data_IF_407232745260
#
_entry.id   IF_407232745260
#
_cell.length_a   1.000
_cell.length_b   1.000
_cell.length_c   1.000
_cell.angle_alpha   90.00
_cell.angle_beta   90.00
_cell.angle_gamma   90.00
#
_symmetry.space_group_name_H-M   'P 1'
#
loop_
_entity.id
_entity.type
_entity.pdbx_description
1 polymer ?
#
# COMPACT_ATOMS: atom_id res chain seq x y z
N UNK A 1 -30.32 12.73 35.03
CA UNK A 1 -29.18 11.51 34.35
C UNK A 1 -27.65 11.61 34.82
N UNK A 2 -27.22 10.84 35.78
CA UNK A 2 -27.22 10.01 36.55
C UNK A 2 -26.27 9.73 37.32
N UNK A 3 -25.84 9.64 38.72
CA UNK A 3 -25.01 9.00 39.25
C UNK A 3 -24.63 7.32 39.07
N UNK A 4 -24.67 7.23 37.74
CA UNK A 4 -24.34 5.95 36.86
C UNK A 4 -22.77 6.29 36.49
N UNK A 5 -22.46 7.08 35.62
CA UNK A 5 -21.01 7.68 35.34
C UNK A 5 -20.31 8.03 36.34
N UNK A 6 -20.57 8.07 37.78
CA UNK A 6 -18.99 8.23 38.51
C UNK A 6 -18.88 6.88 39.39
N UNK A 7 -19.66 6.35 39.52
CA UNK A 7 -19.86 4.99 39.74
C UNK A 7 -19.05 4.29 39.28
N UNK A 8 -18.83 4.23 37.40
CA UNK A 8 -17.82 3.37 36.37
C UNK A 8 -16.81 3.82 36.83
N UNK A 9 -16.18 4.99 37.43
CA UNK A 9 -14.24 5.35 37.38
C UNK A 9 -14.12 4.68 38.51
N UNK A 10 -14.84 4.40 39.51
CA UNK A 10 -14.48 3.83 41.22
C UNK A 10 -14.29 2.29 41.03
N UNK A 11 -14.48 1.71 39.88
CA UNK A 11 -14.17 0.67 39.57
C UNK A 11 -12.88 -0.04 39.29
N UNK A 12 -11.77 1.40 38.42
CA UNK A 12 -10.79 0.90 37.77
C UNK A 12 -9.87 1.34 38.71
N UNK A 13 -10.06 1.90 40.35
CA UNK A 13 -9.24 1.79 41.34
C UNK A 13 -8.86 0.83 42.38
N UNK A 14 -9.25 -0.11 41.98
CA UNK A 14 -8.72 -1.07 43.20
C UNK A 14 -8.62 -2.42 42.67
N UNK A 15 -7.34 -2.61 42.28
CA UNK A 15 -6.64 -3.89 42.93
C UNK A 15 -5.69 -3.66 43.04
N UNK A 16 -5.01 -3.36 43.73
CA UNK A 16 -3.08 -3.98 44.43
C UNK A 16 -2.84 -4.68 44.65
N UNK A 17 -1.52 -5.41 44.46
CA UNK A 17 -1.07 -5.83 45.40
C UNK A 17 0.39 -6.03 44.57
N UNK A 18 1.41 -5.70 45.15
CA UNK A 18 3.03 -5.99 45.19
C UNK A 18 2.81 -7.67 45.48
N UNK A 19 4.11 -8.27 44.91
CA UNK A 19 5.43 -9.17 45.72
C UNK A 19 6.27 -9.79 44.58
N UNK A 20 7.14 -9.90 44.85
CA UNK A 20 9.03 -10.13 45.05
C UNK A 20 9.04 -11.18 43.67
N UNK A 21 10.06 -10.86 42.88
CA UNK A 21 11.25 -11.66 41.99
C UNK A 21 11.25 -13.53 42.47
N UNK A 22 11.28 -13.69 41.34
CA UNK A 22 11.23 -15.41 40.93
C UNK A 22 10.72 -15.97 40.13
N UNK A 23 11.69 -16.92 38.84
CA UNK A 23 11.66 -17.34 37.99
C UNK A 23 10.33 -16.95 37.04
N UNK A 24 11.19 -16.31 35.96
CA UNK A 24 10.49 -15.87 34.62
C UNK A 24 9.80 -16.58 33.62
N UNK A 25 8.13 -17.08 34.51
CA UNK A 25 7.56 -17.49 33.26
C UNK A 25 6.71 -15.95 32.74
N UNK A 26 7.21 -15.99 31.48
CA UNK A 26 6.17 -14.82 30.62
C UNK A 26 4.46 -15.23 30.81
N UNK A 27 4.21 -14.04 31.26
CA UNK A 27 2.05 -14.14 31.48
C UNK A 27 2.31 -14.00 30.00
N UNK A 28 1.15 -15.20 29.06
CA UNK A 28 1.11 -14.94 27.87
C UNK A 28 -0.82 -14.30 28.15
N UNK A 29 -1.19 -12.87 28.40
CA UNK A 29 -2.40 -12.67 28.30
C UNK A 29 -2.83 -11.35 27.39
N UNK A 30 -1.73 -11.37 26.49
CA UNK A 30 -1.90 -10.45 25.89
C UNK A 30 -1.82 -10.85 23.76
N UNK A 31 -2.37 -10.61 23.48
CA UNK A 31 -2.58 -10.53 22.18
C UNK A 31 -1.58 -9.42 20.95
N UNK A 32 -0.67 -9.88 20.28
CA UNK A 32 -0.19 -9.24 19.57
C UNK A 32 -0.71 -9.22 17.90
N UNK A 33 -0.68 -7.92 17.55
CA UNK A 33 -0.41 -8.58 16.04
C UNK A 33 0.76 -7.97 15.26
N UNK A 34 1.26 -8.61 14.22
CA UNK A 34 2.37 -8.33 13.61
C UNK A 34 2.06 -7.92 11.46
N UNK A 35 2.15 -6.82 11.20
CA UNK A 35 1.93 -6.69 9.86
C UNK A 35 3.33 -7.05 9.32
N UNK A 36 3.01 -7.82 8.29
CA UNK A 36 4.14 -7.90 7.47
C UNK A 36 3.85 -7.41 5.95
N UNK A 37 4.77 -6.78 5.32
CA UNK A 37 4.51 -6.07 3.74
C UNK A 37 6.21 -5.91 3.36
N UNK A 38 5.58 -6.45 1.88
CA UNK A 38 6.23 -6.36 0.53
C UNK A 38 6.53 -4.54 0.46
N UNK A 39 7.90 -4.28 -0.76
CA UNK A 39 7.70 -3.41 -0.83
C UNK A 39 6.74 -2.39 -1.46
N UNK A 40 6.90 -1.32 -1.96
CA UNK A 40 6.02 -0.38 -2.57
C UNK A 40 4.67 0.39 -1.90
N UNK A 41 3.85 -0.21 -3.13
CA UNK A 41 2.65 0.16 -2.45
C UNK A 41 2.32 -0.95 -1.23
N UNK A 42 2.44 -2.15 -1.24
CA UNK A 42 2.01 -2.89 0.03
C UNK A 42 2.44 -2.52 1.01
N UNK A 43 4.14 -1.58 1.42
CA UNK A 43 4.96 -1.06 2.49
C UNK A 43 3.75 0.25 2.73
N UNK A 44 3.16 0.95 1.68
CA UNK A 44 2.11 1.91 2.01
C UNK A 44 0.72 1.34 2.39
N UNK A 45 0.53 0.51 1.94
CA UNK A 45 -0.83 -0.30 2.27
C UNK A 45 -0.86 -0.78 3.85
N UNK A 46 0.46 -1.62 4.12
CA UNK A 46 0.90 -2.02 5.45
C UNK A 46 0.88 -0.83 6.85
N UNK A 47 1.59 0.19 6.62
CA UNK A 47 1.23 1.77 7.02
C UNK A 47 -0.33 1.75 7.48
N UNK A 48 -0.47 2.30 6.54
CA UNK A 48 -2.31 2.68 6.60
C UNK A 48 -2.77 1.69 7.40
N UNK A 49 -2.65 0.07 7.40
CA UNK A 49 -3.20 -0.44 8.20
C UNK A 49 -2.33 -0.23 9.99
N UNK A 50 -1.19 -0.26 9.57
CA UNK A 50 -0.72 0.35 10.99
C UNK A 50 -1.57 1.30 11.95
N UNK A 51 -1.57 2.85 11.40
CA UNK A 51 -2.26 3.28 11.81
C UNK A 51 -3.73 3.27 11.89
N UNK A 52 -4.58 2.53 11.39
CA UNK A 52 -5.88 1.49 10.99
C UNK A 52 -5.82 1.25 13.11
N UNK A 53 -5.09 0.45 13.14
CA UNK A 53 -4.73 -0.14 14.67
C UNK A 53 -4.44 1.06 15.01
N UNK A 54 -3.36 1.89 15.25
CA UNK A 54 -3.18 2.78 16.17
C UNK A 54 -4.45 3.56 16.74
N UNK A 55 -5.47 3.96 15.71
CA UNK A 55 -6.98 4.84 15.94
C UNK A 55 -7.68 3.49 16.77
N UNK A 56 -7.72 2.23 16.47
CA UNK A 56 -8.45 1.23 17.36
C UNK A 56 -7.46 1.07 19.01
N UNK A 57 -7.07 1.93 19.55
CA UNK A 57 -5.71 1.61 20.63
C UNK A 57 -5.12 0.50 20.52
N UNK A 58 -4.66 0.25 19.58
CA UNK A 58 -3.62 -0.89 19.47
C UNK A 58 -2.20 -0.61 19.28
N UNK A 59 -1.88 0.66 19.19
CA UNK A 59 -0.85 0.60 19.11
C UNK A 59 0.43 0.55 19.84
N UNK A 60 0.38 -0.41 20.68
CA UNK A 60 1.20 -0.74 21.74
C UNK A 60 1.55 -2.36 21.36
N UNK A 61 0.47 -2.99 20.58
CA UNK A 61 0.56 -4.44 19.90
C UNK A 61 0.13 -4.98 18.62
N UNK A 62 1.03 -3.81 17.87
CA UNK A 62 0.85 -3.81 16.37
C UNK A 62 2.70 -3.56 15.77
N UNK A 63 3.55 -4.38 15.46
CA UNK A 63 4.66 -4.46 15.02
C UNK A 63 4.21 -4.55 13.04
N UNK A 64 4.80 -3.53 12.43
CA UNK A 64 5.19 -3.09 10.98
C UNK A 64 6.58 -3.56 11.07
N UNK A 65 6.52 -4.77 9.46
CA UNK A 65 7.29 -5.96 9.31
C UNK A 65 7.91 -5.35 7.92
N UNK A 66 8.57 -4.97 7.14
CA UNK A 66 9.13 -4.27 6.24
C UNK A 66 10.12 -5.18 5.18
N UNK A 67 9.71 -5.58 4.50
CA UNK A 67 10.93 -6.00 3.01
C UNK A 67 10.93 -7.67 3.10
N UNK A 68 12.12 -8.10 2.17
CA UNK A 68 12.25 -8.99 2.02
C UNK A 68 13.89 -10.06 2.05
N UNK A 69 14.65 -8.86 3.31
CA UNK A 69 15.86 -9.81 3.89
C UNK A 69 16.18 -10.96 4.95
N UNK A 70 16.42 -12.01 3.97
CA UNK A 70 16.62 -13.16 5.79
C UNK A 70 15.25 -14.41 5.44
N UNK A 71 15.64 -14.66 6.61
CA UNK A 71 14.59 -15.44 7.12
C UNK A 71 13.20 -14.94 7.52
N UNK A 72 12.43 -16.05 7.48
CA UNK A 72 11.16 -15.51 7.52
C UNK A 72 10.90 -14.64 9.12
N UNK A 73 9.78 -13.13 9.24
CA UNK A 73 10.02 -12.58 10.64
C UNK A 73 9.43 -13.70 11.79
N UNK A 74 8.52 -14.59 11.46
CA UNK A 74 7.82 -15.57 11.96
C UNK A 74 8.59 -16.88 12.74
N UNK A 75 9.82 -16.99 12.12
CA UNK A 75 10.71 -18.31 12.14
C UNK A 75 11.79 -17.99 13.67
N UNK A 76 11.45 -16.63 14.00
CA UNK A 76 12.46 -16.34 15.28
C UNK A 76 12.22 -17.23 17.00
N UNK A 77 12.24 -17.91 17.55
CA UNK A 77 11.71 -18.24 18.93
C UNK A 77 11.15 -17.51 19.74
N UNK A 78 9.78 -17.79 19.66
CA UNK A 78 8.78 -16.84 20.23
C UNK A 78 7.80 -16.36 19.71
N UNK A 79 7.68 -16.57 19.03
CA UNK A 79 6.62 -16.09 17.65
C UNK A 79 5.59 -16.61 17.64
N UNK A 80 5.00 -17.93 18.69
CA UNK A 80 3.57 -18.85 18.94
C UNK A 80 2.30 -18.02 19.51
N UNK A 81 2.47 -16.21 19.60
CA UNK A 81 1.29 -15.70 19.91
C UNK A 81 1.21 -14.54 19.17
N UNK A 82 1.75 -14.52 18.30
CA UNK A 82 1.71 -13.11 17.10
C UNK A 82 0.85 -13.67 16.00
N UNK A 83 -0.29 -13.01 15.89
CA UNK A 83 -1.23 -13.04 15.07
C UNK A 83 -0.60 -12.48 13.39
N UNK A 84 -0.14 -12.83 12.13
CA UNK A 84 -0.08 -12.37 11.03
C UNK A 84 -0.91 -11.56 10.35
N UNK A 85 -0.76 -10.22 9.83
CA UNK A 85 -1.72 -9.50 8.74
C UNK A 85 -0.46 -9.82 7.32
N UNK A 86 -0.45 -10.47 6.56
CA UNK A 86 0.33 -10.60 5.22
C UNK A 86 -0.09 -9.67 4.17
N UNK A 87 0.88 -8.45 3.43
CA UNK A 87 0.46 -7.86 2.65
C UNK A 87 1.34 -7.84 1.74
N UNK A 88 0.66 -8.01 0.31
CA UNK A 88 1.71 -8.24 -0.99
C UNK A 88 2.20 -9.86 -0.79
N UNK A 89 1.67 -10.84 -0.78
CA UNK A 89 2.57 -12.44 -0.62
C UNK A 89 2.99 -12.96 -1.89
N UNK A 90 2.65 -11.93 -3.02
CA UNK A 90 2.91 -12.34 -3.92
C UNK A 90 4.78 -12.10 -4.77
N UNK A 91 5.31 -11.39 -3.80
CA UNK A 91 6.36 -10.59 -3.23
C UNK A 91 7.22 -11.28 -2.39
N UNK A 92 6.66 -12.05 -1.61
CA UNK A 92 7.12 -12.98 -0.34
C UNK A 92 8.35 -14.17 -1.18
N UNK A 93 8.77 -14.82 -0.57
CA UNK A 93 10.43 -15.54 -0.61
C UNK A 93 9.25 -16.84 -1.22
N UNK A 94 9.82 -17.91 -2.21
CA UNK A 94 8.69 -18.78 -1.74
C UNK A 94 9.28 -19.84 -1.04
N UNK A 95 10.23 -19.87 -0.27
CA UNK A 95 11.39 -20.50 0.44
C UNK A 95 10.56 -20.36 2.23
N UNK A 96 10.01 -19.16 2.20
CA UNK A 96 9.37 -18.87 3.53
C UNK A 96 8.28 -20.05 3.58
N UNK A 97 8.81 -20.69 5.35
CA UNK A 97 7.16 -21.23 5.46
C UNK A 97 6.30 -20.22 6.19
N UNK A 98 5.05 -20.44 5.80
CA UNK A 98 3.87 -19.69 6.39
C UNK A 98 3.74 -19.74 8.32
N UNK A 99 3.10 -18.44 8.58
CA UNK A 99 3.49 -18.34 10.04
C UNK A 99 2.01 -18.92 10.86
N UNK A 100 1.59 -19.60 11.51
CA UNK A 100 0.83 -20.37 11.93
C UNK A 100 -0.50 -19.64 12.37
N UNK A 101 -0.31 -18.65 12.46
CA UNK A 101 -1.73 -17.45 12.36
C UNK A 101 -1.80 -16.62 11.79
N UNK A 102 -2.58 -16.19 10.82
CA UNK A 102 -2.26 -14.96 9.60
C UNK A 102 -3.70 -15.04 9.01
N UNK A 103 -3.80 -13.76 9.15
CA UNK A 103 -4.79 -12.92 8.08
C UNK A 103 -4.16 -12.78 6.69
N UNK A 104 -4.62 -13.19 5.55
CA UNK A 104 -4.05 -12.37 4.30
C UNK A 104 -4.92 -11.22 3.50
N UNK A 105 -4.23 -9.94 3.16
CA UNK A 105 -4.73 -8.71 2.96
C UNK A 105 -4.25 -9.09 1.83
N UNK A 106 -5.69 -9.89 0.71
CA UNK A 106 -5.51 -9.73 -0.76
C UNK A 106 -5.87 -8.11 -1.31
N UNK A 107 -4.60 -7.98 -2.18
CA UNK A 107 -4.82 -6.47 -2.91
C UNK A 107 -4.21 -6.94 -4.74
N UNK A 108 -4.52 -8.14 -5.18
CA UNK A 108 -4.29 -8.39 -6.21
C UNK A 108 -6.09 -8.65 -6.71
N UNK A 109 -5.97 -8.13 -8.26
CA UNK A 109 -7.18 -8.48 -9.11
C UNK A 109 -7.25 -9.95 -9.18
N UNK A 110 -8.65 -10.40 -9.13
CA UNK A 110 -9.03 -11.76 -9.38
C UNK A 110 -8.42 -12.92 -10.89
N UNK A 111 -8.75 -11.67 -11.48
CA UNK A 111 -8.37 -11.88 -13.14
C UNK A 111 -6.73 -11.97 -13.42
N UNK A 112 -6.03 -11.38 -12.40
CA UNK A 112 -4.67 -11.51 -12.87
C UNK A 112 -3.97 -12.56 -12.78
N UNK A 113 -2.67 -13.09 -13.30
CA UNK A 113 -1.93 -14.52 -13.15
C UNK A 113 -0.97 -14.20 -12.34
N UNK A 114 -1.25 -13.59 -11.09
CA UNK A 114 0.17 -13.44 -10.35
C UNK A 114 -1.64 -14.04 -9.42
N UNK A 115 -2.49 -14.52 -9.26
CA UNK A 115 -3.49 -15.97 -8.27
C UNK A 115 -2.66 -17.20 -9.12
N UNK A 116 -1.60 -17.62 -8.49
CA UNK A 116 -1.43 -18.83 -8.67
C UNK A 116 -2.16 -20.01 -7.90
N UNK A 117 -1.84 -20.94 -8.03
CA UNK A 117 -1.97 -21.93 -7.06
C UNK A 117 -1.18 -22.14 -5.78
N UNK A 118 0.21 -21.63 -5.87
CA UNK A 118 0.51 -20.92 -4.61
C UNK A 118 0.29 -20.03 -4.02
N UNK A 119 -0.62 -19.26 -4.80
CA UNK A 119 -1.28 -18.31 -3.78
C UNK A 119 -2.83 -18.81 -3.17
N UNK A 120 -2.89 -19.69 -3.56
CA UNK A 120 -4.24 -19.96 -3.00
C UNK A 120 -4.00 -20.84 -2.21
N UNK A 121 -2.98 -21.44 -2.47
CA UNK A 121 -2.02 -22.29 -1.45
C UNK A 121 -2.30 -21.34 -0.07
N UNK A 122 -1.84 -20.02 -0.12
CA UNK A 122 -1.61 -19.42 1.40
C UNK A 122 -3.00 -18.76 1.45
N UNK A 123 -3.73 -18.64 0.46
CA UNK A 123 -4.98 -17.78 0.75
C UNK A 123 -5.92 -19.12 1.61
N UNK A 124 -5.70 -20.56 1.58
CA UNK A 124 -6.55 -21.53 1.89
C UNK A 124 -5.96 -21.58 3.15
N UNK A 125 -4.31 -21.29 3.34
CA UNK A 125 -4.00 -21.42 4.88
C UNK A 125 -4.42 -19.82 5.94
N UNK A 126 -4.88 -19.19 5.31
CA UNK A 126 -5.12 -18.11 6.27
C UNK A 126 -6.62 -17.99 7.11
N UNK A 127 -6.54 -17.50 8.88
CA UNK A 127 -7.56 -17.26 9.35
C UNK A 127 -8.70 -17.14 8.70
N UNK A 128 -8.10 -15.88 7.93
CA UNK A 128 -9.69 -14.94 6.46
C UNK A 128 -8.29 -14.03 6.06
N UNK A 129 -9.15 -14.18 4.78
CA UNK A 129 -8.85 -13.28 3.50
C UNK A 129 -9.39 -11.57 3.62
N UNK A 130 -8.65 -11.21 4.25
CA UNK A 130 -9.56 -9.04 3.75
C UNK A 130 -9.04 -8.57 2.79
N UNK A 131 -9.82 -8.56 2.37
CA UNK A 131 -10.36 -8.51 0.35
C UNK A 131 -10.61 -6.72 0.17
N UNK A 132 -9.82 -6.21 -0.66
CA UNK A 132 -10.23 -4.88 -0.72
C UNK A 132 -11.73 -4.76 -1.58
N UNK A 133 -12.32 -5.54 -2.49
CA UNK A 133 -13.26 -5.68 -3.15
C UNK A 133 -14.02 -6.43 -2.59
N UNK A 134 -15.84 -5.56 -2.32
CA UNK A 134 -16.72 -6.85 -2.05
C UNK A 134 -17.16 -8.06 -3.09
N UNK A 135 -16.85 -7.86 -4.25
CA UNK A 135 -17.03 -8.65 -5.48
C UNK A 135 -15.94 -9.70 -5.15
N UNK A 136 -14.88 -9.69 -4.56
CA UNK A 136 -13.65 -10.64 -4.84
C UNK A 136 -14.01 -11.33 -3.06
N UNK A 137 -14.29 -10.51 -2.05
CA UNK A 137 -14.97 -11.29 -1.53
C UNK A 137 -15.98 -12.16 -1.29
N UNK A 138 -17.10 -12.30 -2.06
CA UNK A 138 -17.71 -13.05 -2.52
C UNK A 138 -17.49 -14.34 -3.44
N UNK A 139 -16.45 -13.85 -4.25
CA UNK A 139 -15.59 -14.76 -4.93
C UNK A 139 -14.87 -16.02 -3.79
N UNK A 140 -14.11 -16.05 -2.87
CA UNK A 140 -13.40 -16.48 -2.13
C UNK A 140 -14.71 -17.27 -1.18
N UNK A 141 -15.63 -16.54 -1.07
CA UNK A 141 -16.58 -17.20 -0.09
C UNK A 141 -17.38 -18.37 -0.47
N UNK A 142 -17.83 -18.09 -1.92
CA UNK A 142 -18.38 -18.85 -2.90
C UNK A 142 -17.20 -20.37 -3.02
N UNK A 143 -16.42 -20.27 -2.90
CA UNK A 143 -14.87 -21.06 -2.98
C UNK A 143 -14.87 -21.91 -1.38
N UNK A 144 -15.70 -21.54 -0.67
CA UNK A 144 -15.61 -22.30 0.98
C UNK A 144 -14.39 -21.06 1.76
N UNK A 145 -13.78 -20.22 1.75
CA UNK A 145 -12.77 -19.53 2.28
C UNK A 145 -13.75 -18.43 3.11
N UNK A 146 -12.99 -18.23 4.46
CA UNK A 146 -13.36 -16.84 5.39
C UNK A 146 -12.93 -15.70 4.26
N UNK A 147 -13.79 -15.15 4.21
CA UNK A 147 -13.24 -13.88 3.33
C UNK A 147 -14.34 -12.38 3.77
N UNK A 148 -13.56 -11.74 4.24
CA UNK A 148 -13.88 -10.30 4.91
C UNK A 148 -13.60 -9.01 3.84
N UNK A 149 -14.82 -7.89 3.33
CA UNK A 149 -14.08 -6.59 2.86
C UNK A 149 -13.39 -6.01 4.08
N UNK A 150 -12.38 -5.32 3.71
CA UNK A 150 -11.43 -4.37 4.54
C UNK A 150 -11.06 -3.31 3.41
N UNK A 151 -11.67 -2.04 3.76
CA UNK A 151 -11.85 -0.85 2.71
C UNK A 151 -9.88 -0.85 2.80
N UNK A 152 -9.62 -0.37 1.41
CA UNK A 152 -8.05 -0.12 1.58
C UNK A 152 -7.66 1.21 1.94
N UNK A 153 -7.00 1.20 3.49
CA UNK A 153 -6.27 2.82 4.05
C UNK A 153 -4.80 2.85 2.95
N UNK A 154 -4.52 3.91 2.89
CA UNK A 154 -3.44 4.68 2.72
C UNK A 154 -2.99 5.06 3.96
N UNK A 155 -1.57 5.55 4.20
CA UNK A 155 -1.20 5.75 5.27
C UNK A 155 -1.69 7.24 5.63
N UNK A 156 -2.40 7.96 7.36
CA UNK A 156 -2.67 9.28 7.24
C UNK A 156 -1.64 9.85 6.85
N UNK A 157 -1.48 10.55 5.39
CA UNK A 157 -0.01 11.24 4.73
C UNK A 157 -0.94 12.28 5.03
N UNK A 158 -2.43 13.04 5.54
CA UNK A 158 -3.00 14.02 5.37
C UNK A 158 -2.60 14.81 6.77
N UNK A 159 -2.06 14.30 7.84
CA UNK A 159 -2.30 14.23 9.11
C UNK A 159 -0.37 15.30 8.90
N UNK A 160 0.44 14.72 8.37
CA UNK A 160 1.25 15.73 7.81
C UNK A 160 1.11 16.73 7.42
N UNK A 161 1.07 18.04 8.46
CA UNK A 161 1.07 19.12 7.34
C UNK A 161 1.96 19.33 6.20
N UNK A 162 1.15 20.15 5.25
CA UNK A 162 2.12 20.69 4.19
C UNK A 162 3.09 21.05 4.76
N UNK A 163 3.81 20.62 5.06
CA UNK A 163 5.19 20.90 5.83
C UNK A 163 6.48 20.08 4.93
N UNK A 164 6.12 19.60 4.26
CA UNK A 164 7.07 19.32 2.59
C UNK A 164 6.96 20.83 2.32
N UNK A 165 7.81 21.98 2.95
CA UNK A 165 8.33 22.97 2.16
C UNK A 165 8.61 22.76 0.68
N UNK A 166 8.30 24.39 -0.04
CA UNK A 166 8.34 24.14 -1.44
C UNK A 166 10.06 24.07 -1.45
N UNK A 167 10.70 23.01 -1.09
CA UNK A 167 11.91 23.07 -1.52
C UNK A 167 11.85 22.64 -2.88
N UNK A 168 12.06 23.75 -3.86
CA UNK A 168 12.87 23.96 -4.90
C UNK A 168 11.92 22.82 -5.68
N UNK A 169 11.06 23.19 -6.25
CA UNK A 169 9.96 22.52 -7.42
C UNK A 169 10.95 22.77 -8.68
N UNK A 170 12.01 22.01 -9.28
CA UNK A 170 12.56 21.65 -10.25
C UNK A 170 10.81 21.77 -11.38
N UNK A 171 10.85 23.11 -12.06
CA UNK A 171 9.48 23.33 -13.03
C UNK A 171 8.83 22.20 -13.58
N UNK A 172 8.49 21.50 -12.81
CA UNK A 172 7.69 20.32 -13.42
C UNK A 172 6.19 21.05 -14.13
N UNK A 173 6.12 20.89 -15.74
CA UNK A 173 5.37 21.31 -16.10
C UNK A 173 3.81 21.27 -15.87
N UNK A 174 3.58 21.94 -15.29
CA UNK A 174 1.84 21.49 -14.74
C UNK A 174 1.35 21.26 -16.44
N UNK A 175 0.83 19.65 -16.26
CA UNK A 175 0.00 18.76 -16.80
C UNK A 175 -1.18 19.16 -16.77
N UNK A 176 -2.27 18.99 -18.15
CA UNK A 176 -3.83 19.19 -17.68
C UNK A 176 -4.30 17.53 -16.92
N UNK A 177 -3.65 16.52 -18.00
CA UNK A 177 -4.15 15.03 -17.65
C UNK A 177 -2.93 14.12 -17.59
N UNK A 178 -2.98 13.22 -16.69
CA UNK A 178 -2.01 12.63 -16.11
C UNK A 178 -2.79 11.19 -15.93
N UNK A 179 -2.00 10.19 -16.18
CA UNK A 179 -1.95 8.54 -16.06
C UNK A 179 -0.61 8.27 -15.94
N UNK A 180 -0.17 7.33 -14.60
CA UNK A 180 0.47 6.15 -14.75
C UNK A 180 0.11 5.06 -14.05
N UNK A 181 0.86 3.95 -14.06
CA UNK A 181 0.68 2.22 -14.03
C UNK A 181 1.67 1.74 -14.97
N UNK A 182 1.50 0.53 -15.45
CA UNK A 182 2.47 -0.38 -16.19
C UNK A 182 1.42 -0.23 -17.17
N UNK A 183 2.33 -0.56 -18.45
CA UNK A 183 1.76 -0.29 -19.88
C UNK A 183 0.97 -1.83 -20.31
N UNK A 184 0.34 -1.80 -21.12
CA UNK A 184 -0.25 -2.91 -21.99
C UNK A 184 -0.58 -2.63 -22.85
N UNK A 185 -0.87 -3.45 -24.28
CA UNK A 185 -1.39 -3.04 -25.28
C UNK A 185 -2.57 -2.39 -25.21
N UNK A 186 -3.78 -2.37 -24.31
CA UNK A 186 -5.47 -1.84 -24.09
C UNK A 186 -4.86 -0.13 -23.92
N UNK A 187 -4.06 0.00 -22.66
CA UNK A 187 -3.29 1.04 -21.94
C UNK A 187 -2.54 1.94 -23.09
N UNK A 188 -1.87 1.28 -24.30
CA UNK A 188 -1.22 2.04 -25.32
C UNK A 188 -2.10 2.47 -26.38
N UNK A 189 -3.28 1.81 -26.62
CA UNK A 189 -4.03 2.05 -27.27
C UNK A 189 -5.09 3.34 -26.84
N UNK A 190 -5.27 3.31 -25.91
CA UNK A 190 -5.90 4.14 -25.20
C UNK A 190 -5.22 5.46 -24.94
N UNK A 191 -3.64 5.78 -24.90
CA UNK A 191 -3.09 6.35 -24.51
C UNK A 191 -3.26 7.46 -26.42
N UNK A 192 -2.85 6.88 -27.44
CA UNK A 192 -2.72 7.28 -28.53
C UNK A 192 -3.77 8.20 -28.72
N UNK A 193 -4.97 7.59 -28.55
CA UNK A 193 -6.38 8.06 -28.93
C UNK A 193 -6.16 9.32 -27.40
N UNK A 194 -6.60 8.94 -26.45
CA UNK A 194 -6.40 10.05 -25.26
C UNK A 194 -5.34 11.41 -25.83
N UNK A 195 -4.25 11.03 -26.41
CA UNK A 195 -3.10 12.06 -26.66
C UNK A 195 -3.66 12.64 -27.81
N UNK A 196 -4.36 12.39 -28.76
CA UNK A 196 -4.82 12.78 -29.92
C UNK A 196 -6.11 14.19 -29.74
N UNK A 197 -6.95 13.61 -28.97
CA UNK A 197 -8.16 14.27 -28.70
C UNK A 197 -7.70 15.20 -27.52
N UNK A 198 -6.81 15.14 -26.78
CA UNK A 198 -6.42 16.52 -25.66
C UNK A 198 -5.90 17.16 -26.72
N UNK A 199 -4.75 16.89 -27.38
CA UNK A 199 -4.05 17.60 -28.28
C UNK A 199 -4.91 18.87 -28.76
N UNK A 200 -5.70 17.97 -29.74
CA UNK A 200 -6.58 18.78 -30.56
C UNK A 200 -7.58 19.66 -30.25
N UNK A 201 -7.81 19.57 -28.78
CA UNK A 201 -8.71 20.49 -27.82
C UNK A 201 -7.61 21.49 -27.15
N UNK A 202 -6.44 21.12 -27.33
CA UNK A 202 -4.98 22.59 -27.01
C UNK A 202 -4.99 21.93 -25.41
N UNK A 203 -5.39 20.73 -24.61
CA UNK A 203 -4.95 20.31 -23.58
C UNK A 203 -3.53 19.61 -23.81
N UNK A 204 -2.48 19.45 -22.21
CA UNK A 204 -1.61 18.94 -22.19
C UNK A 204 -1.80 16.98 -21.85
N UNK A 205 -1.24 16.38 -21.94
CA UNK A 205 -0.88 14.95 -21.03
C UNK A 205 0.11 14.46 -20.74
N UNK A 206 0.26 13.29 -19.78
CA UNK A 206 1.36 12.69 -19.75
C UNK A 206 1.50 11.52 -19.34
N UNK A 207 1.71 10.33 -19.42
CA UNK A 207 1.58 8.95 -19.59
C UNK A 207 2.86 8.30 -18.76
N UNK A 208 3.02 8.27 -17.80
CA UNK A 208 4.26 7.03 -17.13
C UNK A 208 3.92 5.89 -17.27
N UNK A 209 4.23 5.16 -17.97
CA UNK A 209 4.10 3.70 -18.25
C UNK A 209 4.93 2.84 -17.92
N UNK A 210 5.87 3.40 -16.82
CA UNK A 210 6.75 2.56 -16.13
C UNK A 210 6.99 2.36 -14.94
N UNK A 211 6.97 1.26 -14.56
CA UNK A 211 6.83 0.17 -13.12
C UNK A 211 7.84 0.86 -11.83
N UNK A 212 8.40 2.14 -12.42
CA UNK A 212 9.19 3.01 -11.38
C UNK A 212 8.94 4.27 -10.93
N UNK A 213 7.75 4.65 -10.76
CA UNK A 213 7.04 6.07 -10.51
C UNK A 213 6.50 5.90 -8.95
N UNK A 214 7.40 5.74 -8.42
CA UNK A 214 7.13 6.10 -7.07
C UNK A 214 7.77 7.16 -5.99
N UNK A 215 7.33 7.20 -4.85
CA UNK A 215 7.92 8.36 -3.82
C UNK A 215 7.51 9.63 -4.02
N UNK A 216 8.39 10.55 -3.79
CA UNK A 216 8.84 12.23 -3.93
C UNK A 216 8.90 12.03 -5.83
N UNK A 217 9.24 11.30 -6.58
CA UNK A 217 8.88 11.35 -8.00
C UNK A 217 7.36 11.74 -8.64
N UNK A 218 6.32 10.16 -7.83
CA UNK A 218 5.48 10.25 -8.45
C UNK A 218 4.74 11.32 -7.98
N UNK A 219 4.52 11.44 -6.37
CA UNK A 219 4.09 12.98 -5.60
C UNK A 219 4.46 13.92 -6.81
N UNK A 220 5.62 14.48 -7.05
CA UNK A 220 5.59 16.04 -8.26
C UNK A 220 5.12 15.90 -9.23
N UNK A 221 4.62 14.78 -9.99
CA UNK A 221 4.02 14.70 -11.14
C UNK A 221 2.73 14.86 -10.61
N UNK A 222 2.24 14.09 -10.14
CA UNK A 222 1.16 14.27 -9.13
C UNK A 222 0.24 15.36 -8.68
N UNK A 223 1.43 15.95 -8.35
CA UNK A 223 0.77 17.38 -7.33
C UNK A 223 1.02 18.33 -8.56
N UNK A 224 1.75 18.51 -9.59
CA UNK A 224 1.45 19.14 -11.19
C UNK A 224 0.49 18.99 -12.13
N UNK A 225 -0.58 17.69 -11.35
CA UNK A 225 -1.71 17.39 -12.59
C UNK A 225 -2.66 17.97 -12.10
N UNK A 226 -3.92 18.77 -13.21
CA UNK A 226 -4.97 18.88 -13.07
C UNK A 226 -5.76 18.18 -12.88
N UNK A 227 -6.27 16.73 -13.84
CA UNK A 227 -7.06 15.40 -13.46
C UNK A 227 -6.04 14.34 -13.90
N UNK A 228 -6.63 13.72 -12.86
CA UNK A 228 -5.55 12.20 -12.81
C UNK A 228 -6.66 10.94 -13.32
N UNK A 229 -6.17 10.45 -14.57
CA UNK A 229 -6.70 9.06 -15.03
C UNK A 229 -6.66 7.13 -14.26
N UNK A 230 -7.80 7.10 -13.86
CA UNK A 230 -7.32 5.79 -13.20
C UNK A 230 -8.08 4.69 -14.47
N UNK A 231 -7.01 4.48 -15.19
CA UNK A 231 -7.74 3.34 -16.58
C UNK A 231 -7.04 2.07 -16.19
N UNK A 232 -8.17 1.03 -15.90
CA UNK A 232 -7.83 -0.69 -15.89
C UNK A 232 -6.40 -0.94 -16.58
N UNK A 233 -6.18 -2.34 -15.86
CA UNK A 233 -5.25 -3.44 -16.12
C UNK A 233 -5.91 -4.20 -17.32
N UNK A 234 -6.46 -4.52 -16.44
CA UNK A 234 -7.46 -6.01 -16.93
C UNK A 234 -9.38 -5.51 -17.22
N UNK A 235 -9.17 -5.89 -18.27
CA UNK A 235 -10.74 -5.63 -18.99
C UNK A 235 -11.68 -6.06 -17.61
N UNK A 236 -11.35 -6.70 -16.62
CA UNK A 236 -12.30 -7.50 -16.35
C UNK A 236 -11.85 -6.87 -14.42
N UNK A 237 -11.31 -5.70 -14.25
CA UNK A 237 -10.76 -5.87 -13.15
C UNK A 237 -12.08 -4.90 -12.13
N UNK A 238 -11.66 -5.18 -11.03
CA UNK A 238 -12.25 -4.17 -9.27
C UNK A 238 -12.07 -3.04 -9.51
N UNK A 239 -12.35 -1.89 -9.13
CA UNK A 239 -11.95 -0.55 -9.17
C UNK A 239 -10.19 -0.38 -8.27
N UNK A 240 -8.88 0.15 -8.81
CA UNK A 240 -7.78 0.15 -8.30
C UNK A 240 -7.95 1.00 -7.03
N UNK A 241 -8.57 1.35 -5.87
CA UNK A 241 -8.81 1.52 -5.00
C UNK A 241 -7.15 2.01 -4.27
N UNK A 242 -6.32 1.25 -4.37
CA UNK A 242 -4.83 1.64 -3.91
C UNK A 242 -4.58 3.12 -4.34
N UNK A 243 -5.02 3.32 -6.12
CA UNK A 243 -4.44 3.97 -6.66
C UNK A 243 -4.85 5.50 -6.46
N UNK A 244 -6.39 5.25 -6.22
CA UNK A 244 -7.39 6.03 -6.07
C UNK A 244 -7.67 6.50 -4.79
N UNK A 245 -7.08 5.89 -3.66
CA UNK A 245 -6.92 6.19 -2.53
C UNK A 245 -6.07 7.42 -1.82
N UNK A 246 -4.77 6.84 -2.96
CA UNK A 246 -3.53 7.66 -3.03
C UNK A 246 -3.69 9.40 -3.35
N UNK A 247 -4.68 9.30 -4.83
CA UNK A 247 -5.31 10.65 -5.16
C UNK A 247 -5.82 11.62 -4.22
N UNK A 248 -6.95 10.46 -3.70
CA UNK A 248 -7.84 10.98 -3.06
C UNK A 248 -7.58 11.85 -1.78
N UNK A 249 -6.11 11.47 -0.97
CA UNK A 249 -5.82 12.08 -0.20
C UNK A 249 -4.60 13.20 -0.71
N UNK A 250 -4.43 13.18 -1.77
CA UNK A 250 -4.10 14.25 -2.41
C UNK A 250 -4.96 15.58 -3.10
N UNK A 251 -6.16 15.66 -2.58
CA UNK A 251 -7.31 16.23 -3.29
C UNK A 251 -7.31 16.42 -4.48
N UNK A 252 -6.70 15.51 -5.58
CA UNK A 252 -6.98 15.15 -6.88
C UNK A 252 -8.39 15.10 -7.51
N UNK A 253 -8.56 15.68 -9.05
CA UNK A 253 -9.49 15.44 -9.32
C UNK A 253 -9.32 14.09 -10.08
N UNK A 254 -10.26 12.83 -10.19
CA UNK A 254 -10.06 11.71 -10.40
C UNK A 254 -10.97 11.37 -11.39
N UNK A 255 -10.14 10.92 -12.42
CA UNK A 255 -11.13 10.43 -13.59
C UNK A 255 -10.98 9.11 -14.21
N UNK A 256 -12.28 8.13 -14.23
CA UNK A 256 -11.80 6.18 -14.11
C UNK A 256 -12.94 6.12 -15.22
N UNK A 257 -12.46 5.03 -15.26
CA UNK A 257 -13.27 4.31 -16.34
C UNK A 257 -14.05 3.29 -15.08
N UNK A 258 -15.27 2.83 -15.82
CA UNK A 258 -16.22 1.74 -14.78
C UNK A 258 -15.71 0.76 -14.53
N UNK A 259 -15.76 0.18 -13.07
CA UNK A 259 -14.82 -1.48 -13.25
C UNK A 259 -16.25 -2.32 -12.71
N UNK A 260 -15.75 -3.63 -12.42
CA UNK A 260 -16.96 -4.68 -12.89
C UNK A 260 -17.56 -4.79 -11.20
N UNK A 261 -16.91 -3.63 -10.52
CA UNK A 261 -17.58 -3.62 -9.23
C UNK A 261 -18.36 -2.48 -8.66
N UNK A 262 -19.84 -2.36 -9.09
CA UNK A 262 -19.94 -1.41 -9.11
C UNK A 262 -20.94 -1.33 -7.82
N UNK A 263 -20.89 -2.09 -6.74
CA UNK A 263 -20.18 -1.44 -5.10
C UNK A 263 -19.90 -0.89 -5.06
N UNK A 264 -18.29 -1.23 -5.12
CA UNK A 264 -17.02 -0.01 -5.17
C UNK A 264 -17.46 0.86 -5.93
N UNK A 265 -17.86 0.99 -7.25
CA UNK A 265 -17.89 2.21 -7.99
C UNK A 265 -19.49 2.93 -7.63
N UNK A 266 -20.24 2.61 -6.89
CA UNK A 266 -21.23 3.03 -5.94
C UNK A 266 -20.53 4.02 -4.21
N UNK A 267 -19.38 3.01 -4.44
CA UNK A 267 -18.95 3.96 -2.93
C UNK A 267 -18.05 5.30 -3.34
N UNK A 268 -17.27 4.89 -4.57
CA UNK A 268 -16.39 6.34 -4.65
C UNK A 268 -17.09 7.21 -5.48
N UNK A 269 -18.06 6.95 -6.34
CA UNK A 269 -19.23 7.92 -7.11
C UNK A 269 -19.20 9.67 -6.45
N UNK A 270 -18.90 9.90 -5.58
CA UNK A 270 -18.97 10.95 -4.63
C UNK A 270 -17.86 11.57 -5.16
N UNK A 271 -16.84 11.13 -5.55
CA UNK A 271 -15.48 11.61 -5.26
C UNK A 271 -14.72 11.38 -7.04
N UNK A 272 -15.09 10.10 -7.17
CA UNK A 272 -14.69 9.92 -8.76
C UNK A 272 -14.92 10.47 -9.99
N UNK A 273 -15.08 11.02 -10.90
CA UNK A 273 -15.83 10.61 -12.06
C UNK A 273 -15.80 9.69 -12.80
N UNK A 274 -16.81 9.26 -13.40
CA UNK A 274 -16.86 7.70 -13.87
C UNK A 274 -17.01 7.95 -15.22
N UNK A 275 -16.79 7.15 -16.14
CA UNK A 275 -17.17 6.63 -17.67
C UNK A 275 -16.94 5.87 -18.28
N UNK A 276 -17.78 4.74 -19.28
CA UNK A 276 -17.24 4.36 -20.47
C UNK A 276 -15.82 5.03 -20.97
N UNK A 277 -14.65 3.85 -21.40
CA UNK A 277 -13.40 4.06 -22.01
C UNK A 277 -13.20 5.40 -22.98
N UNK A 278 -14.60 5.10 -23.90
CA UNK A 278 -14.27 5.66 -25.21
C UNK A 278 -15.06 7.08 -24.99
N UNK A 279 -15.35 7.23 -23.66
CA UNK A 279 -15.79 9.03 -23.27
C UNK A 279 -15.21 9.68 -22.32
N UNK A 280 -13.17 8.66 -21.98
CA UNK A 280 -12.17 9.33 -20.84
C UNK A 280 -12.22 10.48 -21.82
N UNK A 281 -11.25 11.27 -22.96
CA UNK A 281 -11.45 12.42 -23.44
C UNK A 281 -12.20 13.41 -23.51
N UNK A 282 -13.29 13.03 -23.83
CA UNK A 282 -14.22 13.81 -23.82
C UNK A 282 -14.72 14.12 -21.75
N UNK A 283 -14.70 13.84 -20.84
CA UNK A 283 -15.17 14.03 -20.38
C UNK A 283 -13.65 14.49 -18.92
N UNK A 284 -12.76 14.24 -19.37
CA UNK A 284 -11.48 14.98 -19.24
C UNK A 284 -11.44 16.12 -19.69
N UNK A 285 -11.72 16.70 -21.11
CA UNK A 285 -11.83 18.06 -21.29
C UNK A 285 -13.49 18.54 -20.64
N UNK A 286 -13.90 17.64 -20.45
CA UNK A 286 -15.43 18.69 -19.70
C UNK A 286 -14.88 18.80 -18.57
N UNK A 287 -14.10 17.86 -17.57
CA UNK A 287 -13.46 18.43 -16.31
C UNK A 287 -12.87 19.44 -16.20
N UNK A 288 -11.47 19.56 -17.08
CA UNK A 288 -10.95 21.14 -17.42
C UNK A 288 -11.34 22.10 -17.75
N UNK A 289 -12.79 22.21 -18.25
CA UNK A 289 -13.11 23.41 -18.29
C UNK A 289 -14.10 23.81 -17.35
N UNK A 290 -14.47 22.47 -16.35
CA UNK A 290 -15.49 23.03 -15.25
C UNK A 290 -14.58 23.08 -14.06
N UNK A 291 -13.88 24.24 -13.92
CA UNK A 291 -13.20 24.81 -12.40
C UNK A 291 -14.11 24.44 -11.23
N UNK A 292 -14.99 25.04 -10.95
CA UNK A 292 -16.45 24.59 -9.93
C UNK A 292 -16.40 23.22 -9.56
N UNK A 293 -17.24 22.71 -10.55
CA UNK A 293 -16.63 21.09 -10.29
C UNK A 293 -16.02 20.39 -9.96
N UNK A 294 -13.87 20.64 -10.06
CA UNK A 294 -13.44 20.14 -9.89
C UNK A 294 -13.23 20.22 -9.02
N UNK A 295 -13.37 21.26 -8.59
CA UNK A 295 -12.96 22.10 -6.94
C UNK A 295 -13.74 21.64 -6.07
N UNK A 296 -15.38 21.40 -6.26
CA UNK A 296 -16.11 20.26 -5.09
C UNK A 296 -15.62 18.68 -5.36
N UNK A 297 -15.00 18.21 -6.32
CA UNK A 297 -14.45 17.06 -6.27
C UNK A 297 -13.11 16.92 -5.53
N UNK A 298 -12.51 17.47 -6.08
CA UNK A 298 -11.06 17.80 -5.23
C UNK A 298 -11.13 18.09 -3.59
N UNK A 299 -12.41 19.06 -3.08
CA UNK A 299 -12.95 19.01 -1.40
C UNK A 299 -13.30 17.76 -1.02
N UNK A 300 -14.24 16.79 -1.86
CA UNK A 300 -14.87 15.93 -1.43
C UNK A 300 -13.76 14.55 -1.48
N UNK A 301 -13.07 14.82 -2.41
CA UNK A 301 -11.49 13.76 -2.52
C UNK A 301 -10.84 13.79 -1.21
N UNK A 302 -10.51 14.99 -0.84
CA UNK A 302 -10.12 15.36 0.89
C UNK A 302 -11.19 14.93 1.82
N UNK A 303 -12.12 15.38 1.83
CA UNK A 303 -12.83 15.10 3.17
C UNK A 303 -13.33 13.04 3.11
N UNK A 304 -13.32 12.36 1.91
CA UNK A 304 -13.66 10.96 1.81
C UNK A 304 -12.12 10.42 2.41
N UNK A 305 -10.84 10.76 1.74
CA UNK A 305 -9.93 10.07 2.26
C UNK A 305 -9.22 10.55 3.95
N UNK A 306 -10.25 11.80 4.75
CA UNK A 306 -9.84 11.49 5.90
C UNK A 306 -10.69 10.79 6.82
N UNK A 307 -11.68 10.33 6.32
CA UNK A 307 -12.44 9.15 7.40
C UNK A 307 -12.06 7.77 6.78
N UNK A 308 -11.69 7.93 5.50
CA UNK A 308 -11.31 5.97 4.92
C UNK A 308 -10.59 5.27 6.22
N UNK A 309 -9.86 5.85 7.08
CA UNK A 309 -9.26 4.91 8.01
C UNK A 309 -10.28 4.30 9.32
N UNK A 310 -11.09 5.12 9.08
CA UNK A 310 -12.43 5.25 10.34
C UNK A 310 -13.27 4.68 9.90
N UNK A 311 -13.51 4.18 8.63
CA UNK A 311 -14.60 3.58 8.20
C UNK A 311 -13.51 1.76 7.73
N UNK A 312 -12.49 2.06 7.76
CA UNK A 312 -11.55 0.80 7.74
C UNK A 312 -10.84 0.18 9.28
N UNK A 313 -11.10 1.00 10.01
CA UNK A 313 -11.16 0.33 11.41
C UNK A 313 -13.01 0.10 12.00
N UNK A 314 -13.46 0.41 11.87
CA UNK A 314 -14.87 -0.33 11.52
C UNK A 314 -14.93 -2.01 11.52
N UNK A 315 -14.91 -1.59 10.16
CA UNK A 315 -14.97 -3.51 9.77
C UNK A 315 -13.71 -4.00 10.48
N UNK A 316 -12.43 -3.26 10.50
CA UNK A 316 -11.87 -4.39 11.54
C UNK A 316 -11.85 -4.60 12.63
N UNK A 317 -12.53 -3.76 13.20
CA UNK A 317 -12.73 -3.54 14.96
C UNK A 317 -13.36 -5.01 15.59
N UNK A 318 -14.40 -5.03 15.15
CA UNK A 318 -15.31 -6.78 15.36
C UNK A 318 -14.00 -8.02 14.99
N UNK A 319 -13.05 -8.00 14.38
CA UNK A 319 -12.48 -8.74 13.55
C UNK A 319 -11.21 -8.90 15.31
N UNK A 320 -10.20 -7.62 15.38
CA UNK A 320 -9.20 -7.57 16.17
C UNK A 320 -9.86 -7.85 17.55
N UNK A 321 -11.05 -7.10 17.90
CA UNK A 321 -11.67 -7.24 19.46
C UNK A 321 -12.08 -9.16 19.49
N UNK A 322 -12.63 -9.73 18.37
CA UNK A 322 -13.18 -10.62 18.48
C UNK A 322 -12.16 -11.78 18.89
N UNK A 323 -10.94 -11.54 18.53
CA UNK A 323 -9.62 -12.67 18.88
C UNK A 323 -9.28 -12.65 19.93
N UNK A 324 -10.61 -13.53 21.36
CA UNK A 324 -10.28 -14.25 22.22
C UNK A 324 -8.85 -14.82 22.55
N UNK A 325 -7.87 -14.66 23.50
CA UNK A 325 -6.65 -15.61 23.79
C UNK A 325 -6.94 -17.16 24.00
N UNK A 326 -8.56 -17.51 24.54
CA UNK A 326 -8.67 -18.98 24.71
C UNK A 326 -8.68 -19.43 22.95
N UNK A 327 -9.04 -18.65 22.05
CA UNK A 327 -9.44 -19.37 20.71
C UNK A 327 -7.95 -19.56 20.48
N UNK A 328 -7.31 -18.66 19.87
CA UNK A 328 -5.89 -18.80 20.10
C UNK A 328 -4.90 -20.06 20.78
N UNK A 329 -4.83 -20.46 22.05
CA UNK A 329 -4.86 -21.44 22.83
C UNK A 329 -5.52 -22.44 22.24
N UNK A 330 -6.95 -22.69 21.60
CA UNK A 330 -7.48 -23.73 21.32
C UNK A 330 -6.80 -23.99 20.17
N UNK A 331 -6.38 -23.28 19.34
CA UNK A 331 -5.61 -23.41 17.83
C UNK A 331 -4.10 -24.00 18.29
N UNK A 332 -3.92 -23.49 19.40
CA UNK A 332 -2.28 -23.36 20.33
C UNK A 332 -2.75 -25.24 20.25
N UNK A 333 -3.40 -25.66 20.79
CA UNK A 333 -3.36 -27.15 21.48
C UNK A 333 -4.01 -28.26 20.85
N UNK A 334 -4.86 -27.87 19.75
CA UNK A 334 -4.98 -29.20 18.88
C UNK A 334 -3.78 -29.65 17.94
N UNK A 335 -3.25 -29.09 17.85
CA UNK A 335 -2.30 -29.30 16.95
C UNK A 335 -0.63 -29.80 17.08
N UNK A 336 -0.65 -30.50 18.78
CA UNK A 336 -0.28 -31.30 19.25
C UNK A 336 -0.59 -32.82 19.24
N UNK A 337 -1.80 -32.92 18.31
CA UNK A 337 -2.13 -34.28 18.73
C UNK A 337 -2.89 -35.05 17.05
N UNK A 338 -2.24 -34.61 16.36
CA UNK A 338 -2.95 -34.86 15.37
C UNK A 338 -2.22 -34.72 13.61
N UNK A 339 -2.14 -36.35 13.38
CA UNK A 339 -1.31 -37.29 11.96
C UNK A 339 -2.55 -36.19 10.63
N UNK A 340 -1.98 -36.15 9.41
CA UNK A 340 -2.74 -35.98 8.67
C UNK A 340 -3.95 -36.89 8.40
N UNK A 341 -5.11 -36.65 8.66
CA UNK A 341 -5.98 -37.57 7.97
C UNK A 341 -6.54 -36.49 6.34
N UNK A 342 -7.06 -37.51 5.37
CA UNK A 342 -7.57 -36.41 4.03
C UNK A 342 -8.38 -35.37 3.62
N UNK A 343 -7.68 -34.94 3.13
CA UNK A 343 -8.27 -33.65 2.92
C UNK A 343 -9.21 -33.82 1.64
N UNK A 344 -10.20 -33.42 1.24
CA UNK A 344 -11.06 -33.51 0.35
C UNK A 344 -10.61 -32.00 -0.70
N UNK A 345 -10.35 -32.63 -1.67
CA UNK A 345 -10.11 -30.94 -2.85
C UNK A 345 -11.42 -30.95 -3.23
N UNK A 346 -11.81 -29.35 -2.38
CA UNK A 346 -12.35 -28.53 -3.47
C UNK A 346 -11.99 -27.45 -4.08
N UNK A 347 -11.69 -27.95 -5.76
CA UNK A 347 -11.68 -27.21 -7.10
C UNK A 347 -11.67 -25.91 -7.02
N UNK A 348 -11.24 -25.05 -7.06
CA UNK A 348 -11.42 -23.37 -7.25
C UNK A 348 -10.83 -23.14 -8.80
N UNK A 349 -12.11 -22.71 -9.77
CA UNK A 349 -11.92 -22.62 -10.68
C UNK A 349 -11.72 -21.35 -11.47
N UNK A 350 -10.33 -21.15 -11.92
CA UNK A 350 -9.61 -20.15 -12.32
C UNK A 350 -10.18 -19.07 -13.16
N UNK A 351 -10.36 -17.88 -13.57
CA UNK A 351 -10.49 -16.65 -14.59
C UNK A 351 -9.73 -16.61 -15.47
N UNK A 352 -10.74 -17.27 -16.47
CA UNK A 352 -9.82 -17.92 -18.10
C UNK A 352 -9.68 -16.17 -18.80
N UNK A 353 -8.99 -15.33 -19.13
CA UNK A 353 -8.47 -13.96 -19.95
C UNK A 353 -7.55 -14.39 -21.04
N UNK A 354 -7.48 -13.73 -22.21
CA UNK A 354 -6.59 -14.17 -23.22
C UNK A 354 -5.17 -13.90 -22.69
N UNK A 355 -4.43 -14.72 -22.81
CA UNK A 355 -3.06 -15.05 -22.53
C UNK A 355 -2.39 -14.00 -23.40
N UNK A 356 -1.74 -13.19 -22.30
CA UNK A 356 -0.12 -12.20 -22.64
C UNK A 356 0.80 -13.57 -22.37
N UNK A 357 1.87 -13.80 -23.29
CA UNK A 357 2.63 -15.18 -23.45
C UNK A 357 3.39 -14.77 -22.59
N UNK A 358 4.08 -15.92 -21.55
CA UNK A 358 4.72 -16.27 -20.69
C UNK A 358 6.08 -15.49 -20.62
N UNK A 359 6.55 -15.26 -22.13
CA UNK A 359 7.85 -14.31 -22.17
C UNK A 359 7.76 -13.13 -22.14
N UNK A 360 6.99 -12.47 -21.81
CA UNK A 360 6.39 -11.02 -21.76
C UNK A 360 6.16 -10.91 -20.22
N UNK A 361 5.69 -12.11 -18.95
CA UNK A 361 5.77 -11.81 -17.61
C UNK A 361 7.07 -11.71 -17.36
N UNK A 362 7.41 -13.09 -18.07
CA UNK A 362 9.12 -13.22 -17.43
C UNK A 362 10.12 -12.06 -17.70
N UNK A 363 9.90 -11.37 -18.76
CA UNK A 363 10.70 -10.25 -18.95
C UNK A 363 10.44 -9.00 -18.21
N UNK A 364 9.16 -8.72 -17.78
CA UNK A 364 9.00 -7.95 -16.92
C UNK A 364 9.65 -8.64 -15.55
N UNK A 365 8.90 -9.66 -15.07
CA UNK A 365 10.17 -10.31 -13.51
C UNK A 365 11.46 -9.87 -14.11
N UNK A 366 12.28 -9.94 -14.91
CA UNK A 366 13.78 -9.87 -14.79
C UNK A 366 14.13 -8.70 -14.59
N UNK A 367 13.35 -7.06 -15.47
CA UNK A 367 13.55 -6.03 -15.52
C UNK A 367 13.60 -5.88 -13.64
N UNK A 368 13.12 -6.02 -13.12
CA UNK A 368 12.47 -5.73 -11.80
C UNK A 368 13.90 -6.39 -10.64
N UNK A 369 13.80 -7.24 -11.22
CA UNK A 369 15.20 -7.77 -10.48
C UNK A 369 16.86 -7.43 -10.70
N UNK A 370 16.82 -6.47 -11.69
CA UNK A 370 18.13 -5.86 -12.08
C UNK A 370 17.83 -4.54 -11.58
N UNK A 371 16.90 -3.91 -11.54
CA UNK A 371 17.04 -2.14 -11.06
C UNK A 371 16.49 -2.37 -9.56
N UNK A 372 15.90 -3.64 -8.72
CA UNK A 372 16.20 -3.67 -7.18
C UNK A 372 17.50 -3.80 -6.93
N UNK A 373 18.71 -4.03 -7.68
CA UNK A 373 19.88 -3.64 -7.49
C UNK A 373 20.40 -2.32 -7.03
N UNK A 374 19.65 -1.31 -8.09
CA UNK A 374 20.35 -0.01 -7.92
C UNK A 374 19.33 1.16 -7.12
N UNK A 375 18.53 0.64 -6.82
CA UNK A 375 17.51 1.38 -5.90
C UNK A 375 17.96 1.52 -4.12
N UNK A 376 18.78 0.57 -4.25
CA UNK A 376 19.21 0.58 -2.61
C UNK A 376 20.77 1.16 -2.59
N UNK A 377 20.95 1.74 -3.88
CA UNK A 377 22.41 3.00 -3.92
C UNK A 377 21.54 4.32 -3.75
N UNK A 378 20.47 4.48 -4.20
CA UNK A 378 19.90 5.75 -4.13
C UNK A 378 19.38 6.01 -2.78
N UNK A 379 18.47 5.21 -2.01
CA UNK A 379 17.94 5.09 -1.01
C UNK A 379 18.81 5.79 0.06
N UNK A 380 19.55 4.78 0.38
CA UNK A 380 20.81 4.93 0.97
C UNK A 380 21.35 6.09 1.09
N UNK A 381 21.71 6.65 0.14
CA UNK A 381 22.56 8.26 -0.16
C UNK A 381 21.83 9.15 0.32
N UNK A 382 20.43 9.01 0.23
CA UNK A 382 19.22 10.28 0.73
C UNK A 382 18.60 10.16 1.73
N UNK A 383 19.06 8.93 2.50
CA UNK A 383 18.35 9.39 4.30
C UNK A 383 19.13 9.18 5.32
N UNK A 384 20.11 9.05 5.11
CA UNK A 384 21.16 8.82 6.46
C UNK A 384 21.26 10.02 7.38
N UNK A 385 20.53 10.01 8.22
CA UNK A 385 20.66 10.99 9.53
C UNK A 385 22.03 11.10 9.99
N UNK A 386 22.39 12.83 9.54
CA UNK A 386 23.66 13.12 10.22
C UNK A 386 24.37 12.44 11.45
N UNK A 387 24.99 11.31 12.14
CA UNK A 387 25.13 10.91 13.50
C UNK A 387 26.72 11.93 13.63
N UNK A 388 26.53 12.56 14.74
CA UNK A 388 27.69 13.45 15.05
C UNK A 388 28.95 12.15 16.05
N UNK A 389 30.07 12.31 14.64
CA UNK A 389 31.16 11.53 14.95
C UNK A 389 32.23 12.67 16.16
N UNK A 390 32.17 12.04 17.38
CA UNK A 390 33.13 12.68 18.17
C UNK A 390 34.70 12.16 17.77
N UNK A 391 35.01 12.99 17.09
CA UNK A 391 36.45 12.76 16.97
C UNK A 391 37.44 12.69 18.01
N UNK A 392 37.64 11.98 18.13
CA UNK A 392 38.82 11.75 18.98
C UNK A 392 40.61 11.98 18.22
N UNK A 393 41.00 12.82 18.78
CA UNK A 393 42.45 13.00 18.16
C UNK A 393 43.04 12.27 18.30
N UNK A 394 43.87 11.44 17.33
CA UNK A 394 45.31 11.50 17.48
C UNK A 394 46.41 11.68 16.48
N UNK A 395 47.45 12.26 16.51
CA UNK A 395 48.66 12.71 15.57
C UNK A 395 49.25 11.85 15.22
N UNK A 396 49.09 11.93 13.66
CA UNK A 396 50.33 12.17 12.90
C UNK A 396 51.06 12.67 11.78
N UNK A 397 52.16 13.01 11.96
CA UNK A 397 52.85 14.40 11.50
C UNK A 397 52.71 13.95 9.68
N UNK A 398 52.93 15.31 8.96
CA UNK A 398 53.76 15.67 7.58
C UNK A 398 54.80 15.00 7.29
N UNK A 399 55.24 15.43 5.68
CA UNK A 399 55.43 17.06 5.77
C UNK A 399 55.12 17.65 4.04
N UNK A 400 54.99 18.76 3.59
CA UNK A 400 55.97 20.25 2.89
C UNK A 400 55.74 19.00 1.87
N UNK A 401 54.65 20.75 0.40
CA UNK A 401 55.27 21.63 0.02
C UNK A 401 53.98 22.19 -0.70
N UNK A 402 54.22 23.90 -0.89
CA UNK A 402 54.67 25.20 -2.03
C UNK A 402 53.94 24.77 -3.30
N UNK A 403 53.87 25.48 -3.93
CA UNK A 403 54.13 26.72 -4.11
C UNK A 403 52.29 27.95 -5.29
N UNK A 404 52.49 29.20 -4.92
CA UNK A 404 51.46 29.94 -5.16
C UNK A 404 51.37 30.51 -6.61
N UNK A 405 50.04 31.29 -6.96
CA UNK A 405 50.14 32.18 -7.81
C UNK A 405 49.33 31.98 -9.32
N UNK A 406 48.50 32.08 -9.53
CA UNK A 406 47.64 33.38 -10.14
C UNK A 406 47.83 33.66 -11.75
N UNK A 407 47.01 33.52 -12.56
CA UNK A 407 46.32 34.70 -13.52
C UNK A 407 44.87 34.70 -14.12
N UNK A 408 44.23 35.13 -14.18
CA UNK A 408 42.88 35.77 -14.51
C UNK A 408 43.32 36.63 -15.83
N UNK A 409 41.75 37.00 -16.44
CA UNK A 409 41.37 36.54 -17.86
C UNK A 409 41.12 36.89 -19.20
N UNK A 410 40.78 37.00 -20.44
CA UNK A 410 40.28 36.96 -21.21
C UNK A 410 39.66 36.95 -22.81
N UNK A 411 38.59 37.49 -23.81
CA UNK A 411 38.76 36.28 -24.63
C UNK A 411 38.83 36.59 -26.27
N UNK A 412 38.25 36.13 -27.27
CA UNK A 412 38.38 36.24 -28.47
C UNK A 412 37.76 35.68 -29.38
N UNK A 413 36.18 36.53 -29.61
CA UNK A 413 35.63 35.97 -30.88
C UNK A 413 36.22 35.42 -32.26
N UNK A 414 35.46 34.76 -33.21
CA UNK A 414 35.43 34.57 -34.42
C UNK A 414 35.71 33.14 -34.83
N UNK A 415 34.61 32.86 -36.04
CA UNK A 415 33.52 32.99 -36.96
C UNK A 415 32.67 32.54 -37.04
#
# INVERSE_FOLDING_TARGET
>A
MTKKMEKGLDLLSRAMIEDTLGEQRYEYSKTYFAIWCADGIFAETGRGLADIFGLLGWHDQVYLVQGNKGSAPWAVDGAEHVVWVLVGVTHMPSDWSMPRLYFLYQMEQLCSPWITEEYIKVAMGALSIWDFAPSHTEYWRKSGLSSVYVPLSIPLIWLAPNTLNKIQQEETQKTDVLFFGSSNKRRLQIQDTLEARLAAAGHTCAFYMNYDLFGQGRDSVVDNATVVLNIHYYEHAALEVHRINYLLARGKCVLSEWSVDSHLDSVYSAVVAFTPTESLADVAIALLKDHPRRSTMEQNATEFARHLPYASGAWLRPIVEGFNTSLVSSVLATSSNNTPTSTTTTSIDMIEEEEETPEELTRQHQLKKRKEGDDDAFYQRNNSPSSTIVETVEKEQTPQQQVISTLVPQPLMAH
#
